data_IF_768034538055
#
_entry.id   IF_768034538055
#
_cell.length_a   1.000
_cell.length_b   1.000
_cell.length_c   1.000
_cell.angle_alpha   90.00
_cell.angle_beta   90.00
_cell.angle_gamma   90.00
#
_symmetry.space_group_name_H-M   'P 1'
#
loop_
_entity.id
_entity.type
_entity.pdbx_description
1 polymer ?
#
# COMPACT_ATOMS: atom_id res chain seq x y z
N UNK A 1 -18.77 26.91 -40.80
CA UNK A 1 -18.30 25.95 -40.38
C UNK A 1 -19.24 25.63 -39.18
N UNK A 2 -19.71 24.62 -38.59
CA UNK A 2 -20.41 24.74 -37.55
C UNK A 2 -19.43 24.06 -36.64
N UNK A 3 -19.64 24.58 -35.60
CA UNK A 3 -18.40 23.57 -34.08
C UNK A 3 -19.14 22.58 -33.69
N UNK A 4 -18.47 21.43 -33.90
CA UNK A 4 -19.05 19.78 -33.53
C UNK A 4 -18.40 20.04 -32.08
N UNK A 5 -19.43 20.53 -31.25
CA UNK A 5 -19.67 20.15 -29.55
C UNK A 5 -19.73 18.56 -29.42
N UNK A 6 -18.72 18.23 -29.47
CA UNK A 6 -18.52 16.52 -28.63
C UNK A 6 -18.40 16.34 -27.25
N UNK A 7 -19.49 16.38 -26.86
CA UNK A 7 -20.22 16.38 -25.60
C UNK A 7 -21.72 15.32 -25.87
N UNK A 8 -21.45 14.16 -26.98
CA UNK A 8 -23.03 13.97 -26.94
C UNK A 8 -22.69 12.37 -25.35
N UNK A 9 -22.77 12.83 -24.45
CA UNK A 9 -22.95 11.99 -23.04
C UNK A 9 -24.38 10.70 -23.92
N UNK A 10 -23.85 10.07 -24.13
CA UNK A 10 -24.22 8.81 -24.55
C UNK A 10 -24.71 8.18 -23.19
N UNK A 11 -25.65 8.75 -22.58
CA UNK A 11 -26.82 7.76 -21.74
C UNK A 11 -26.35 5.92 -22.14
N UNK A 12 -25.79 5.22 -21.60
CA UNK A 12 -26.03 3.44 -22.04
C UNK A 12 -27.05 3.35 -21.54
N UNK A 13 -27.71 2.66 -22.63
CA UNK A 13 -28.70 1.61 -22.56
C UNK A 13 -28.71 0.48 -21.00
N UNK A 14 -29.64 0.13 -20.66
CA UNK A 14 -29.71 -1.01 -20.10
C UNK A 14 -29.04 -2.08 -20.63
N UNK A 15 -29.62 -3.02 -21.46
CA UNK A 15 -28.31 -3.70 -22.45
C UNK A 15 -26.78 -3.22 -22.85
N UNK A 16 -26.52 -2.48 -22.76
CA UNK A 16 -25.01 -1.93 -22.91
C UNK A 16 -24.66 -1.86 -21.28
N UNK A 17 -25.22 -1.84 -20.34
CA UNK A 17 -24.88 -1.81 -19.03
C UNK A 17 -24.82 -3.43 -18.41
N UNK A 18 -25.89 -3.98 -18.94
CA UNK A 18 -25.52 -5.89 -18.75
C UNK A 18 -24.46 -6.64 -19.72
N UNK A 19 -24.50 -6.22 -21.03
CA UNK A 19 -23.09 -6.12 -21.80
C UNK A 19 -21.58 -6.13 -21.43
N UNK A 20 -21.92 -4.75 -20.40
CA UNK A 20 -20.55 -4.28 -19.87
C UNK A 20 -20.77 -5.06 -18.61
N UNK A 21 -21.21 -5.37 -17.80
CA UNK A 21 -20.93 -6.19 -16.74
C UNK A 21 -20.76 -7.35 -16.92
N UNK A 22 -21.18 -8.37 -17.84
CA UNK A 22 -20.76 -9.73 -18.69
C UNK A 22 -18.95 -9.46 -18.79
N UNK A 23 -18.75 -8.43 -19.27
CA UNK A 23 -17.54 -8.47 -19.75
C UNK A 23 -16.53 -7.93 -18.76
N UNK A 24 -16.85 -7.34 -17.72
CA UNK A 24 -16.55 -7.23 -16.78
C UNK A 24 -15.89 -8.37 -15.73
N UNK A 25 -17.32 -9.22 -15.68
CA UNK A 25 -16.75 -10.51 -15.16
C UNK A 25 -16.18 -11.64 -15.57
N UNK A 26 -15.93 -11.22 -16.84
CA UNK A 26 -14.99 -12.02 -17.65
C UNK A 26 -13.30 -11.53 -17.59
N UNK A 27 -13.59 -10.24 -17.47
CA UNK A 27 -12.51 -9.43 -17.25
C UNK A 27 -11.64 -9.58 -15.83
N UNK A 28 -12.23 -9.62 -14.83
CA UNK A 28 -12.21 -10.33 -13.29
C UNK A 28 -11.44 -11.51 -12.79
N UNK A 29 -12.29 -12.40 -13.83
CA UNK A 29 -11.54 -14.01 -13.83
C UNK A 29 -10.42 -13.98 -14.46
N UNK A 30 -10.31 -12.75 -15.43
CA UNK A 30 -8.53 -13.07 -16.17
C UNK A 30 -7.64 -12.47 -14.83
N UNK A 31 -8.02 -11.53 -14.33
CA UNK A 31 -7.15 -10.50 -13.31
C UNK A 31 -7.08 -11.85 -12.25
N UNK A 32 -7.44 -12.64 -11.92
CA UNK A 32 -6.97 -14.44 -10.98
C UNK A 32 -5.91 -15.06 -12.18
N UNK A 33 -5.76 -14.81 -12.92
CA UNK A 33 -4.95 -15.61 -14.08
C UNK A 33 -3.63 -15.25 -13.36
N UNK A 34 -2.75 -16.54 -13.24
CA UNK A 34 -1.11 -16.00 -13.00
C UNK A 34 -0.87 -15.96 -14.29
N UNK A 35 -1.23 -16.22 -15.10
CA UNK A 35 -0.24 -15.75 -16.88
C UNK A 35 -0.56 -14.56 -16.70
N UNK A 36 0.68 -14.07 -16.90
CA UNK A 36 0.99 -12.22 -17.32
C UNK A 36 -0.05 -11.63 -18.17
N UNK A 37 -0.31 -12.40 -19.58
CA UNK A 37 -0.50 -11.90 -20.78
C UNK A 37 -2.14 -11.92 -20.73
N UNK A 38 -2.99 -12.77 -19.46
CA UNK A 38 -4.31 -13.00 -19.35
C UNK A 38 -4.84 -11.93 -18.67
N UNK A 39 -3.81 -12.06 -17.54
CA UNK A 39 -3.91 -10.78 -16.79
C UNK A 39 -3.75 -9.23 -17.33
N UNK A 40 -2.80 -8.93 -18.01
CA UNK A 40 -2.97 -7.74 -18.81
C UNK A 40 -4.12 -7.52 -19.13
N UNK A 41 -4.31 -8.51 -20.17
CA UNK A 41 -5.40 -8.27 -21.26
C UNK A 41 -6.76 -8.26 -20.48
N UNK A 42 -7.13 -8.46 -19.18
CA UNK A 42 -7.78 -8.44 -18.49
C UNK A 42 -8.42 -7.13 -17.64
N UNK A 43 -6.94 -6.66 -17.17
CA UNK A 43 -6.67 -5.68 -16.98
C UNK A 43 -6.75 -4.31 -17.37
N UNK A 44 -6.59 -4.35 -18.78
CA UNK A 44 -6.71 -2.47 -19.60
C UNK A 44 -8.13 -3.16 -19.65
N UNK A 45 -8.76 -4.14 -20.46
CA UNK A 45 -10.18 -4.32 -20.95
C UNK A 45 -11.30 -3.84 -19.67
N UNK A 46 -10.90 -3.73 -18.68
CA UNK A 46 -11.53 -3.62 -17.05
C UNK A 46 -11.34 -1.94 -16.91
N UNK A 47 -10.08 -1.36 -17.33
CA UNK A 47 -10.26 0.00 -17.41
C UNK A 47 -10.56 0.45 -18.35
N UNK A 48 -10.89 -0.17 -19.35
CA UNK A 48 -11.78 0.45 -20.85
C UNK A 48 -13.39 0.45 -20.69
N UNK A 49 -13.55 -0.29 -20.09
CA UNK A 49 -15.36 -0.76 -19.59
C UNK A 49 -15.31 0.41 -18.47
N UNK A 50 -14.64 0.68 -17.20
CA UNK A 50 -15.04 1.61 -16.34
C UNK A 50 -14.56 2.79 -16.62
N UNK A 51 -13.81 3.14 -17.88
CA UNK A 51 -13.63 4.29 -19.02
C UNK A 51 -15.04 4.71 -19.63
N UNK A 52 -15.57 3.79 -20.60
CA UNK A 52 -16.85 3.61 -21.07
C UNK A 52 -18.12 4.03 -20.16
N UNK A 53 -18.32 3.56 -18.74
CA UNK A 53 -19.80 3.54 -18.21
C UNK A 53 -19.54 4.87 -17.64
N UNK A 54 -18.43 6.07 -17.74
CA UNK A 54 -18.20 7.97 -17.67
C UNK A 54 -18.99 7.93 -16.16
N UNK A 55 -20.23 8.81 -15.90
CA UNK A 55 -21.22 8.69 -15.38
C UNK A 55 -21.69 7.83 -14.74
N UNK A 56 -22.69 7.08 -15.35
CA UNK A 56 -22.89 5.77 -14.70
C UNK A 56 -22.04 4.68 -14.29
N UNK A 57 -20.76 4.93 -13.84
CA UNK A 57 -20.28 3.96 -12.89
C UNK A 57 -20.76 3.23 -11.74
N UNK A 58 -21.56 4.43 -11.12
CA UNK A 58 -22.15 3.38 -9.64
C UNK A 58 -23.36 2.67 -10.74
N UNK A 59 -24.30 3.17 -11.39
CA UNK A 59 -24.91 1.75 -11.41
C UNK A 59 -24.64 0.08 -12.27
N UNK A 60 -23.32 0.36 -13.01
CA UNK A 60 -22.89 -0.22 -13.35
C UNK A 60 -22.04 -1.50 -12.11
N UNK A 61 -21.26 -0.59 -11.29
CA UNK A 61 -20.54 -1.41 -10.18
C UNK A 61 -21.64 -2.25 -9.36
N UNK A 62 -23.30 -1.67 -9.03
CA UNK A 62 -23.98 -2.43 -8.35
C UNK A 62 -24.67 -3.48 -9.56
N UNK A 63 -24.38 -3.58 -10.46
CA UNK A 63 -25.10 -4.29 -11.56
C UNK A 63 -24.32 -5.57 -11.18
N UNK A 64 -22.67 -4.97 -11.28
CA UNK A 64 -21.39 -6.27 -11.68
C UNK A 64 -21.48 -6.77 -10.92
N UNK A 65 -21.84 -6.28 -8.79
CA UNK A 65 -21.81 -7.00 -7.89
C UNK A 65 -22.78 -8.19 -7.62
N UNK A 66 -24.10 -7.60 -8.42
CA UNK A 66 -25.38 -8.63 -8.55
C UNK A 66 -24.65 -9.82 -9.17
N UNK A 67 -24.44 -9.94 -10.84
CA UNK A 67 -23.71 -10.72 -11.60
C UNK A 67 -22.76 -11.96 -10.46
N UNK A 68 -21.88 -10.59 -10.31
CA UNK A 68 -20.69 -11.93 -9.64
C UNK A 68 -21.11 -12.37 -8.71
N UNK A 69 -22.21 -12.17 -7.49
CA UNK A 69 -22.53 -12.76 -6.64
C UNK A 69 -23.65 -13.89 -6.85
N UNK A 70 -24.11 -13.73 -8.38
CA UNK A 70 -24.70 -15.02 -8.82
C UNK A 70 -23.92 -16.17 -9.47
N UNK A 71 -22.62 -15.80 -10.06
CA UNK A 71 -21.25 -16.34 -10.73
C UNK A 71 -20.64 -17.35 -9.63
N UNK A 72 -20.76 -19.00 -10.16
CA UNK A 72 -20.17 -19.64 -9.27
C UNK A 72 -18.69 -19.89 -8.98
N UNK A 73 -18.49 -19.00 -10.49
CA UNK A 73 -16.74 -19.21 -10.87
C UNK A 73 -15.78 -17.92 -10.19
N UNK A 74 -16.33 -17.09 -9.53
CA UNK A 74 -15.72 -16.45 -8.49
C UNK A 74 -15.33 -16.50 -7.21
N UNK A 75 -14.41 -16.48 -6.64
CA UNK A 75 -14.09 -16.21 -5.40
C UNK A 75 -15.49 -15.40 -4.58
N UNK A 76 -16.38 -15.82 -3.57
CA UNK A 76 -16.88 -14.68 -2.79
C UNK A 76 -16.39 -13.19 -2.09
N UNK A 77 -14.80 -13.29 -2.03
CA UNK A 77 -14.31 -12.26 -1.84
C UNK A 77 -13.42 -11.59 -2.56
N UNK A 78 -13.79 -11.88 -4.40
CA UNK A 78 -13.25 -11.09 -5.06
C UNK A 78 -13.26 -9.22 -5.10
N UNK A 79 -12.17 -8.68 -4.96
CA UNK A 79 -12.57 -7.21 -4.80
C UNK A 79 -11.65 -6.58 -5.87
N UNK A 80 -12.07 -5.68 -6.65
CA UNK A 80 -11.55 -4.98 -7.63
C UNK A 80 -10.27 -4.32 -7.22
N UNK A 81 -10.20 -3.67 -6.23
CA UNK A 81 -8.60 -3.22 -5.97
C UNK A 81 -7.75 -3.87 -5.43
N UNK A 82 -8.22 -5.00 -5.14
CA UNK A 82 -7.35 -6.11 -4.56
C UNK A 82 -6.58 -6.91 -5.40
N UNK A 83 -7.53 -6.85 -6.48
CA UNK A 83 -7.25 -7.44 -8.33
C UNK A 83 -6.36 -6.76 -9.07
N UNK A 84 -6.33 -5.47 -8.84
CA UNK A 84 -5.73 -4.58 -9.70
C UNK A 84 -4.33 -4.28 -9.44
N UNK A 85 -4.42 -4.69 -7.26
CA UNK A 85 -3.03 -4.50 -6.99
C UNK A 85 -2.01 -5.34 -7.21
N UNK A 86 -2.46 -6.49 -7.57
CA UNK A 86 -1.90 -7.05 -8.94
C UNK A 86 -0.68 -6.28 -10.03
N UNK A 87 -1.34 -5.42 -10.62
CA UNK A 87 -1.06 -4.60 -11.90
C UNK A 87 -0.06 -3.97 -11.61
N UNK A 88 -0.21 -3.58 -9.94
CA UNK A 88 1.19 -2.57 -9.59
C UNK A 88 2.98 -3.11 -10.00
N UNK A 89 2.31 -4.46 -9.66
CA UNK A 89 4.15 -5.59 -9.87
C UNK A 89 4.38 -5.88 -11.31
N UNK A 90 3.84 -5.62 -12.23
CA UNK A 90 3.93 -6.03 -13.42
C UNK A 90 4.42 -4.24 -14.81
N UNK A 91 5.91 -4.55 -14.48
CA UNK A 91 6.19 -3.57 -15.26
C UNK A 91 6.16 -3.83 -16.24
N UNK A 92 5.87 -2.41 -17.17
CA UNK A 92 5.33 -1.56 -18.68
C UNK A 92 3.86 -1.91 -18.76
N UNK A 93 3.10 -0.97 -19.05
CA UNK A 93 1.50 -0.56 -18.57
C UNK A 93 0.86 -1.33 -18.02
N UNK A 94 1.38 -2.04 -17.02
CA UNK A 94 0.29 -2.78 -15.93
C UNK A 94 0.36 -2.04 -14.71
N UNK A 95 1.04 -1.36 -14.28
CA UNK A 95 1.20 0.10 -13.15
C UNK A 95 0.36 1.02 -13.43
N UNK A 96 0.63 1.78 -14.50
CA UNK A 96 -0.56 2.74 -15.01
C UNK A 96 -1.59 2.75 -15.23
N UNK A 97 -1.78 1.16 -15.99
CA UNK A 97 -3.35 1.22 -15.69
C UNK A 97 -3.90 0.69 -14.64
N UNK A 98 -3.19 0.06 -13.75
CA UNK A 98 -3.73 -0.13 -12.30
C UNK A 98 -4.31 1.18 -11.59
N UNK A 99 -3.11 2.31 -11.37
CA UNK A 99 -3.68 3.34 -10.71
C UNK A 99 -5.05 4.05 -11.72
N UNK A 100 -5.03 3.31 -13.08
CA UNK A 100 -6.28 4.49 -14.08
C UNK A 100 -7.15 3.72 -13.25
N UNK A 101 -6.93 2.22 -13.06
CA UNK A 101 -8.61 1.83 -12.24
C UNK A 101 -8.61 2.27 -11.01
N UNK A 102 -7.76 2.24 -10.17
CA UNK A 102 -7.88 3.21 -8.41
C UNK A 102 -8.00 4.43 -9.26
N UNK A 103 -7.85 5.25 -9.47
CA UNK A 103 -8.38 6.67 -9.99
C UNK A 103 -9.98 6.59 -9.98
N UNK A 104 -10.85 5.76 -10.79
CA UNK A 104 -12.01 5.51 -10.99
C UNK A 104 -12.84 4.85 -9.72
N UNK A 105 -11.93 3.85 -9.04
CA UNK A 105 -12.81 2.78 -7.88
C UNK A 105 -12.37 3.73 -6.67
N UNK A 106 -11.66 4.93 -6.57
CA UNK A 106 -11.73 5.89 -5.38
C UNK A 106 -12.85 6.56 -5.18
N UNK A 107 -13.86 7.33 -5.99
CA UNK A 107 -14.90 7.49 -6.02
C UNK A 107 -16.09 6.37 -5.58
N UNK A 108 -16.47 5.62 -5.63
CA UNK A 108 -17.01 4.45 -5.84
C UNK A 108 -16.58 3.52 -4.36
N UNK A 109 -15.47 3.45 -3.38
CA UNK A 109 -15.06 2.71 -2.27
C UNK A 109 -15.97 1.99 -1.43
N UNK A 110 -17.28 2.94 -1.41
CA UNK A 110 -18.42 2.22 -0.47
C UNK A 110 -19.41 0.88 -1.02
N UNK A 111 -19.11 0.75 -2.36
CA UNK A 111 -19.11 -0.85 -3.02
C UNK A 111 -18.71 -1.94 -2.69
N UNK A 112 -19.19 -2.88 -2.45
CA UNK A 112 -18.18 -4.21 -1.83
C UNK A 112 -17.77 -4.75 -2.93
N UNK A 113 -18.22 -4.77 -4.10
CA UNK A 113 -17.23 -5.63 -5.25
C UNK A 113 -16.51 -4.96 -5.65
N UNK A 114 -16.07 -3.23 -4.68
CA UNK A 114 -14.69 -2.61 -5.55
C UNK A 114 -13.90 -2.87 -4.05
N UNK A 115 -14.34 -2.86 -2.96
CA UNK A 115 -13.53 -3.14 -1.58
C UNK A 115 -14.23 -3.54 -0.27
N UNK A 116 -14.08 -4.45 0.38
CA UNK A 116 -14.47 -4.83 2.15
C UNK A 116 -14.55 -3.54 2.95
N UNK A 117 -13.41 -2.68 2.67
CA UNK A 117 -12.69 -1.82 4.06
C UNK A 117 -12.58 -0.74 2.95
N UNK A 118 -13.49 0.22 3.09
CA UNK A 118 -13.04 1.78 1.97
C UNK A 118 -11.41 2.42 2.61
N UNK A 119 -11.24 2.90 4.28
CA UNK A 119 -10.37 3.11 4.44
C UNK A 119 -9.08 2.46 4.41
N UNK A 120 -8.89 1.05 4.18
CA UNK A 120 -7.89 0.43 4.47
C UNK A 120 -7.34 0.16 2.69
N UNK A 121 -8.60 0.09 1.71
CA UNK A 121 -8.34 0.27 0.42
C UNK A 121 -7.69 1.39 -0.19
N UNK A 122 -8.63 2.68 0.70
CA UNK A 122 -8.30 4.29 -0.08
C UNK A 122 -6.49 4.15 0.63
N UNK A 123 -6.14 3.97 1.70
CA UNK A 123 -4.66 3.52 2.07
C UNK A 123 -3.92 2.98 1.21
N UNK A 124 -4.07 2.09 0.91
CA UNK A 124 -3.42 0.56 -0.01
C UNK A 124 -3.25 1.38 -1.67
N UNK A 125 -4.37 1.95 -2.12
CA UNK A 125 -4.43 2.89 -3.12
C UNK A 125 -3.35 3.76 -3.27
N UNK A 126 -3.45 5.14 -2.81
CA UNK A 126 -2.78 5.71 -2.09
C UNK A 126 -0.99 5.96 -2.38
N UNK A 127 -0.60 5.15 -1.22
CA UNK A 127 0.48 4.37 -0.92
C UNK A 127 1.25 3.19 -2.34
N UNK A 128 -0.25 2.54 -3.06
CA UNK A 128 0.58 1.69 -4.56
C UNK A 128 0.71 2.60 -5.62
N UNK A 129 0.23 4.19 -5.32
CA UNK A 129 0.27 4.79 -6.98
C UNK A 129 0.88 6.13 -6.32
N UNK A 130 1.44 6.40 -5.19
CA UNK A 130 2.22 7.38 -4.39
C UNK A 130 4.09 7.54 -4.99
N UNK A 131 4.41 6.27 -5.79
CA UNK A 131 5.71 6.31 -6.43
C UNK A 131 5.84 6.91 -7.49
N UNK A 132 4.93 6.33 -8.40
CA UNK A 132 4.12 7.15 -10.10
C UNK A 132 4.11 8.78 -9.79
N UNK A 133 3.61 9.15 -8.52
CA UNK A 133 3.38 10.97 -8.44
C UNK A 133 4.33 11.27 -8.24
N UNK A 134 5.65 10.96 -7.20
CA UNK A 134 6.81 11.31 -7.02
C UNK A 134 7.62 11.34 -8.51
N UNK A 135 7.85 9.92 -9.38
CA UNK A 135 8.25 10.10 -10.16
C UNK A 135 8.14 11.24 -11.33
N UNK A 136 6.88 11.59 -11.31
CA UNK A 136 6.35 12.54 -12.09
C UNK A 136 6.25 13.95 -11.20
N UNK A 137 6.52 14.30 -10.14
CA UNK A 137 6.47 15.18 -9.84
C UNK A 137 6.85 16.57 -9.85
N UNK A 138 7.46 17.26 -10.53
CA UNK A 138 7.96 18.22 -11.46
C UNK A 138 7.12 18.54 -12.55
N UNK A 139 6.54 17.72 -12.85
CA UNK A 139 5.86 17.50 -14.21
C UNK A 139 4.72 16.38 -13.87
N UNK A 140 3.52 16.71 -12.89
CA UNK A 140 2.02 15.81 -13.45
C UNK A 140 1.66 15.39 -14.60
N UNK A 141 1.52 14.03 -14.66
CA UNK A 141 0.92 13.49 -15.83
C UNK A 141 -0.71 13.17 -15.57
N UNK A 142 -1.56 13.23 -17.13
CA UNK A 142 -2.90 13.36 -16.57
C UNK A 142 -3.52 12.24 -15.83
N UNK A 143 -2.74 11.34 -15.97
CA UNK A 143 -3.11 10.45 -15.04
C UNK A 143 -2.82 10.84 -13.15
N UNK A 144 -1.66 11.61 -13.10
CA UNK A 144 -1.21 12.10 -12.13
C UNK A 144 -2.39 13.12 -11.89
N UNK A 145 -2.79 14.04 -12.57
CA UNK A 145 -3.39 14.63 -11.56
C UNK A 145 -5.08 14.26 -11.60
N UNK A 146 -5.49 13.56 -12.77
CA UNK A 146 -6.75 12.48 -12.28
C UNK A 146 -6.89 12.00 -10.70
N UNK A 147 -5.72 11.34 -10.62
CA UNK A 147 -5.69 10.53 -9.29
C UNK A 147 -5.81 11.39 -7.84
N UNK A 148 -4.74 12.44 -8.13
CA UNK A 148 -4.71 13.67 -7.24
C UNK A 148 -5.95 14.14 -6.73
N UNK A 149 -7.24 14.43 -7.92
CA UNK A 149 -8.10 15.05 -8.10
C UNK A 149 -9.21 13.81 -7.17
N UNK A 150 -9.14 12.58 -7.68
CA UNK A 150 -10.08 11.49 -7.23
C UNK A 150 -9.83 11.02 -5.91
N UNK A 151 -8.52 11.32 -5.11
CA UNK A 151 -8.06 11.08 -3.67
C UNK A 151 -8.62 12.03 -2.81
N UNK A 152 -8.57 13.74 -3.07
CA UNK A 152 -8.63 14.53 -2.66
C UNK A 152 -10.38 15.00 -2.81
N UNK A 153 -11.11 14.21 -3.98
CA UNK A 153 -12.55 14.40 -3.72
C UNK A 153 -12.82 12.94 -2.35
N UNK A 154 -12.39 12.29 -2.33
CA UNK A 154 -12.29 10.81 -1.66
C UNK A 154 -12.46 11.69 0.06
N UNK A 155 -11.49 11.95 0.26
CA UNK A 155 -11.32 12.82 1.46
C UNK A 155 -12.23 14.45 1.79
N UNK A 156 -12.74 14.75 0.52
CA UNK A 156 -13.77 15.67 0.79
C UNK A 156 -14.90 15.21 1.21
N UNK A 157 -15.27 14.22 0.30
CA UNK A 157 -16.53 13.09 0.84
C UNK A 157 -16.18 12.61 2.60
N UNK A 158 -15.42 11.99 2.63
CA UNK A 158 -14.91 11.42 4.04
C UNK A 158 -15.25 12.38 4.97
N UNK A 159 -14.65 13.83 5.12
CA UNK A 159 -14.80 14.88 5.27
C UNK A 159 -16.59 15.58 5.64
N UNK A 160 -16.53 15.80 5.04
CA UNK A 160 -18.28 15.89 5.10
C UNK A 160 -19.25 15.04 5.95
N UNK A 161 -18.97 13.71 5.42
CA UNK A 161 -19.71 12.65 6.49
C UNK A 161 -18.97 12.59 7.72
N UNK A 162 -17.90 12.81 8.64
CA UNK A 162 -17.59 13.16 9.55
C UNK A 162 -18.20 13.95 10.37
N UNK A 163 -18.33 15.46 9.64
CA UNK A 163 -18.94 16.76 9.60
C UNK A 163 -20.66 16.89 10.27
N UNK A 164 -21.08 15.52 9.45
CA UNK A 164 -22.39 15.42 9.92
C UNK A 164 -22.49 14.84 10.53
N UNK A 165 -21.52 13.57 10.90
CA UNK A 165 -22.00 12.33 12.23
C UNK A 165 -21.84 13.53 13.57
N UNK A 166 -20.55 14.24 13.62
CA UNK A 166 -20.44 15.06 14.59
C UNK A 166 -21.00 16.10 15.10
N UNK A 167 -21.65 17.08 13.76
CA UNK A 167 -22.45 17.72 13.64
C UNK A 167 -21.97 19.31 13.80
N UNK A 168 -20.58 19.18 13.47
CA UNK A 168 -20.15 20.76 13.50
C UNK A 168 -19.34 21.02 11.82
N UNK A 169 -19.45 22.33 11.83
CA UNK A 169 -19.32 23.19 10.65
C UNK A 169 -17.62 22.64 10.10
N UNK A 170 -17.70 22.82 8.64
CA UNK A 170 -16.46 22.35 7.75
C UNK A 170 -15.19 23.18 8.30
N UNK A 171 -14.98 24.27 8.60
CA UNK A 171 -14.33 25.32 9.15
C UNK A 171 -13.79 24.86 10.66
N UNK A 172 -14.49 23.67 11.28
CA UNK A 172 -13.84 23.07 12.43
C UNK A 172 -12.84 22.55 11.96
N UNK A 173 -12.56 22.04 10.93
CA UNK A 173 -11.94 21.02 10.23
C UNK A 173 -10.69 21.11 9.33
N UNK A 174 -10.35 22.88 9.57
CA UNK A 174 -8.94 23.58 8.92
C UNK A 174 -7.93 22.67 9.29
N UNK A 175 -7.44 21.99 10.32
CA UNK A 175 -6.39 21.43 10.52
C UNK A 175 -6.28 20.05 10.93
N UNK A 176 -7.41 19.12 10.50
CA UNK A 176 -7.74 17.74 10.16
C UNK A 176 -7.12 17.53 9.17
N UNK A 177 -6.45 16.21 9.32
CA UNK A 177 -5.46 15.97 8.55
C UNK A 177 -5.87 15.37 7.37
N UNK A 178 -7.13 14.90 7.02
CA UNK A 178 -7.96 15.05 6.08
C UNK A 178 -8.14 16.19 4.78
N UNK A 179 -8.59 17.41 5.72
CA UNK A 179 -8.33 18.69 4.85
C UNK A 179 -6.95 19.28 4.60
N UNK A 180 -5.90 18.37 5.33
CA UNK A 180 -3.98 18.92 4.93
C UNK A 180 -3.95 17.86 3.89
N UNK A 181 -4.61 16.63 3.39
CA UNK A 181 -4.13 15.92 2.52
C UNK A 181 -5.17 15.97 1.25
N UNK A 182 -6.33 16.68 1.30
CA UNK A 182 -6.60 17.36 0.39
C UNK A 182 -6.03 18.22 -0.52
N UNK A 183 -5.62 19.44 0.58
CA UNK A 183 -4.61 20.72 0.18
C UNK A 183 -3.19 20.33 -0.29
N UNK A 184 -2.55 18.60 0.40
CA UNK A 184 -1.25 18.02 -0.65
C UNK A 184 -1.51 17.88 -1.89
N UNK A 185 -2.71 17.21 -2.55
CA UNK A 185 -3.49 16.58 -3.63
C UNK A 185 -3.50 17.28 -4.42
N UNK A 186 -4.10 18.91 -4.37
CA UNK A 186 -4.61 19.92 -5.25
C UNK A 186 -3.15 21.18 -4.87
N UNK A 187 -2.59 21.01 -4.37
CA UNK A 187 -1.02 21.57 -4.76
C UNK A 187 -0.05 21.07 -5.37
N UNK A 188 -0.20 19.90 -5.29
CA UNK A 188 0.83 18.35 -5.87
C UNK A 188 0.13 18.87 -7.67
N UNK A 189 -1.32 18.66 -8.29
CA UNK A 189 -2.02 19.12 -9.20
C UNK A 189 -1.55 20.14 -9.91
N UNK A 190 -1.32 21.01 -9.04
CA UNK A 190 -1.49 23.00 -9.85
C UNK A 190 -0.11 23.15 -10.02
N UNK A 191 0.90 22.54 -9.15
CA UNK A 191 2.40 22.03 -9.00
C UNK A 191 2.81 23.52 -8.30
N UNK A 192 2.36 23.93 -7.12
CA UNK A 192 2.13 25.01 -5.99
C UNK A 192 2.58 24.69 -4.88
N UNK A 193 2.93 23.46 -4.89
CA UNK A 193 3.64 22.53 -3.48
C UNK A 193 4.74 23.20 -3.15
N UNK A 194 5.53 24.21 -2.49
CA UNK A 194 6.45 25.08 -1.99
C UNK A 194 7.76 24.00 -1.72
N UNK A 195 8.34 23.07 -1.78
CA UNK A 195 9.13 22.30 -1.02
C UNK A 195 9.34 21.14 -2.31
N UNK A 196 10.45 20.06 -1.73
CA UNK A 196 10.85 18.94 -2.56
C UNK A 196 9.58 18.15 -2.33
N UNK A 197 9.89 17.17 -3.20
CA UNK A 197 8.93 16.08 -3.34
C UNK A 197 9.51 14.52 -2.39
N UNK A 198 10.12 14.88 -1.49
CA UNK A 198 10.26 14.32 0.12
C UNK A 198 9.37 14.54 0.92
N UNK A 199 9.83 16.29 0.83
CA UNK A 199 8.53 16.78 2.11
C UNK A 199 7.23 16.19 1.57
N UNK A 200 6.80 17.08 0.25
CA UNK A 200 5.61 16.56 0.38
C UNK A 200 5.21 15.27 0.55
N UNK A 201 5.85 13.83 0.21
CA UNK A 201 5.83 12.45 0.15
C UNK A 201 5.68 11.95 1.83
N UNK A 202 6.27 12.94 2.73
CA UNK A 202 5.86 12.69 4.20
C UNK A 202 4.98 13.63 4.46
N UNK A 203 4.65 14.57 4.26
CA UNK A 203 3.40 14.84 4.54
C UNK A 203 1.98 13.88 4.35
N UNK A 204 2.18 13.51 2.67
CA UNK A 204 1.19 12.77 2.42
C UNK A 204 0.77 11.88 3.24
N UNK A 205 2.17 10.72 3.55
CA UNK A 205 1.85 9.62 4.41
C UNK A 205 1.65 10.12 5.70
N UNK A 206 1.95 10.74 6.09
CA UNK A 206 1.64 11.48 7.56
C UNK A 206 0.17 11.68 7.61
N UNK A 207 -0.59 12.20 7.15
CA UNK A 207 -1.46 12.52 7.37
C UNK A 207 -2.77 12.05 6.26
N UNK A 208 -2.10 10.66 5.61
CA UNK A 208 -3.19 9.38 5.52
C UNK A 208 -3.05 8.24 6.77
N UNK A 209 -1.51 7.81 7.34
CA UNK A 209 -1.54 7.45 8.59
C UNK A 209 -2.66 8.27 9.79
N UNK A 210 -2.46 9.48 9.60
CA UNK A 210 -3.37 10.08 10.83
C UNK A 210 -4.86 10.11 10.72
N UNK A 211 -5.19 10.40 9.49
CA UNK A 211 -6.63 10.18 9.02
C UNK A 211 -7.27 9.19 9.34
N UNK A 212 -6.48 7.84 8.48
CA UNK A 212 -6.95 6.31 8.01
C UNK A 212 -6.69 5.98 9.24
N UNK A 213 -5.89 5.54 10.14
CA UNK A 213 -5.32 4.53 10.63
C UNK A 213 -4.94 3.20 10.42
N UNK A 214 -4.34 3.06 8.84
CA UNK A 214 -4.83 1.62 8.15
C UNK A 214 -3.72 0.78 8.95
N UNK A 215 -3.47 -0.31 8.10
CA UNK A 215 -2.29 -1.33 8.95
C UNK A 215 -1.76 -1.04 8.11
N UNK A 216 -0.96 -0.47 9.01
CA UNK A 216 0.54 -0.16 8.63
C UNK A 216 1.72 -1.72 7.40
N UNK A 217 1.35 -2.31 8.22
CA UNK A 217 2.17 -3.42 8.39
C UNK A 217 1.65 -3.82 6.43
N UNK A 218 0.53 -3.82 5.76
CA UNK A 218 0.18 -4.52 4.82
C UNK A 218 0.58 -2.94 3.30
N UNK A 219 0.50 -1.92 4.25
CA UNK A 219 1.43 -0.86 3.31
C UNK A 219 2.83 -1.43 2.82
N UNK A 220 3.41 -1.62 3.76
CA UNK A 220 5.07 -2.03 4.15
C UNK A 220 4.79 -3.39 2.98
N UNK A 221 4.12 -4.20 3.04
CA UNK A 221 4.29 -5.36 2.46
C UNK A 221 4.08 -5.03 0.91
N UNK A 222 3.05 -4.08 0.31
CA UNK A 222 2.89 -3.78 -0.75
C UNK A 222 3.64 -2.99 -1.02
N UNK A 223 4.82 -2.28 -0.62
CA UNK A 223 5.64 -1.08 -1.28
C UNK A 223 7.18 -2.15 -1.30
N UNK A 224 7.15 -3.23 -0.40
CA UNK A 224 8.23 -4.29 -0.08
C UNK A 224 8.02 -4.75 -1.69
N UNK A 225 6.94 -5.76 -2.02
CA UNK A 225 6.56 -6.71 -3.27
C UNK A 225 7.21 -5.55 -4.33
N UNK A 226 6.57 -4.17 -4.30
CA UNK A 226 7.12 -3.52 -5.38
C UNK A 226 8.45 -3.10 -5.77
N UNK A 227 9.28 -3.20 -4.77
CA UNK A 227 10.99 -2.71 -4.48
C UNK A 227 11.07 -3.90 -5.18
N UNK A 228 10.38 -5.62 -4.74
CA UNK A 228 11.08 -6.52 -5.51
C UNK A 228 11.07 -6.64 -7.15
N UNK A 229 9.97 -5.70 -7.43
CA UNK A 229 9.66 -6.29 -8.87
C UNK A 229 9.19 -5.51 -9.85
N UNK A 230 10.04 -3.83 -9.37
CA UNK A 230 9.82 -2.48 -9.88
C UNK A 230 10.98 -2.38 -11.18
N UNK A 231 10.99 -1.42 -12.35
CA UNK A 231 12.61 -0.84 -12.42
C UNK A 231 13.28 -0.07 -11.63
N UNK A 232 14.49 -0.02 -11.66
CA UNK A 232 15.69 0.81 -10.85
C UNK A 232 15.32 2.56 -10.41
N UNK A 233 14.82 2.82 -11.55
CA UNK A 233 14.20 3.99 -11.16
C UNK A 233 13.04 4.44 -10.26
N UNK A 234 12.51 3.35 -9.38
CA UNK A 234 11.37 3.42 -8.27
C UNK A 234 12.15 3.33 -7.01
N UNK A 235 13.11 2.46 -7.41
CA UNK A 235 13.51 1.67 -5.81
C UNK A 235 13.83 2.83 -5.02
N UNK A 236 14.36 4.18 -5.45
CA UNK A 236 14.76 5.28 -4.35
C UNK A 236 13.46 5.65 -4.02
N UNK A 237 12.57 6.03 -4.38
CA UNK A 237 11.14 6.49 -3.94
C UNK A 237 10.71 5.41 -3.20
N UNK A 238 9.96 4.14 -3.20
CA UNK A 238 9.78 2.84 -2.59
C UNK A 238 10.45 3.08 -1.56
N UNK A 239 12.08 2.96 -1.16
CA UNK A 239 12.94 3.30 0.09
C UNK A 239 12.38 4.44 1.11
N UNK A 240 11.92 5.58 0.63
CA UNK A 240 12.10 6.41 0.64
C UNK A 240 10.82 6.52 1.67
N UNK A 241 9.36 6.22 0.96
CA UNK A 241 8.31 5.75 1.46
C UNK A 241 8.30 4.79 2.75
N UNK A 242 8.99 3.68 2.65
CA UNK A 242 9.13 2.51 2.89
C UNK A 242 9.80 3.39 4.37
N UNK A 243 10.99 3.63 4.69
CA UNK A 243 11.11 4.41 5.53
C UNK A 243 10.29 5.32 6.67
N UNK A 244 9.50 6.45 5.59
CA UNK A 244 8.93 6.93 6.43
C UNK A 244 7.27 5.99 6.80
N UNK A 245 6.87 5.28 6.09
CA UNK A 245 5.90 4.09 7.31
C UNK A 245 6.62 3.51 8.18
N UNK A 246 7.70 3.19 8.23
CA UNK A 246 8.47 2.49 9.41
C UNK A 246 8.40 3.87 10.33
N UNK A 247 9.14 4.75 10.29
CA UNK A 247 9.17 5.92 11.30
C UNK A 247 7.78 6.19 12.04
N UNK A 248 7.07 6.63 11.25
CA UNK A 248 5.45 6.78 11.27
C UNK A 248 3.90 6.07 11.88
N UNK A 249 4.27 4.81 11.18
CA UNK A 249 3.36 3.91 11.26
C UNK A 249 3.35 2.83 12.60
N UNK A 250 2.26 2.10 12.59
CA UNK A 250 2.02 1.46 13.89
C UNK A 250 2.75 0.19 13.32
N UNK A 251 3.64 -0.60 13.71
CA UNK A 251 4.09 -2.03 13.95
C UNK A 251 4.13 -3.10 14.73
N UNK A 252 2.65 -2.49 15.63
CA UNK A 252 2.85 -3.70 17.29
C UNK A 252 2.10 -4.98 16.56
N UNK A 253 1.45 -4.99 15.22
CA UNK A 253 0.70 -6.50 15.06
C UNK A 253 1.13 -6.90 13.99
N UNK A 254 2.33 -6.87 13.60
CA UNK A 254 3.41 -6.99 12.75
C UNK A 254 4.09 -8.53 12.79
N UNK A 255 3.53 -9.41 11.83
CA UNK A 255 3.64 -11.16 12.09
C UNK A 255 5.30 -11.02 12.15
N UNK A 256 6.36 -11.47 12.92
CA UNK A 256 7.54 -11.66 12.88
C UNK A 256 8.41 -12.62 11.74
N UNK A 257 8.13 -13.42 11.74
CA UNK A 257 8.06 -14.36 10.58
C UNK A 257 8.25 -14.03 9.30
N UNK A 258 7.02 -13.39 8.43
CA UNK A 258 6.88 -12.83 7.12
C UNK A 258 7.35 -11.59 7.36
N UNK A 259 7.55 -10.45 8.52
CA UNK A 259 8.43 -9.16 8.25
C UNK A 259 9.99 -9.40 7.70
N UNK A 260 10.24 -10.56 8.68
CA UNK A 260 11.98 -10.95 8.65
C UNK A 260 12.02 -11.58 7.04
N UNK A 261 11.02 -12.71 6.71
CA UNK A 261 11.49 -13.19 5.49
C UNK A 261 11.53 -12.91 4.06
N UNK A 262 10.45 -11.68 4.47
CA UNK A 262 10.02 -10.88 2.92
C UNK A 262 11.19 -9.39 2.91
N UNK A 263 10.52 -8.91 3.92
CA UNK A 263 10.67 -7.23 4.00
C UNK A 263 12.18 -7.03 4.09
N UNK A 264 12.60 -7.46 5.37
CA UNK A 264 13.74 -7.38 5.90
C UNK A 264 14.99 -7.77 4.66
N UNK A 265 14.72 -9.21 4.50
CA UNK A 265 15.39 -9.78 3.23
C UNK A 265 15.72 -9.10 1.87
N UNK A 266 14.15 -8.73 1.35
CA UNK A 266 14.46 -7.81 0.51
C UNK A 266 15.10 -6.30 0.27
N UNK A 267 15.20 -5.35 1.19
CA UNK A 267 15.43 -4.76 1.48
C UNK A 267 17.01 -4.40 1.81
N UNK A 268 17.66 -5.95 1.97
CA UNK A 268 18.62 -6.30 2.34
C UNK A 268 19.59 -6.16 1.11
N UNK A 269 19.06 -6.50 -0.17
CA UNK A 269 19.34 -6.09 -1.59
C UNK A 269 19.86 -5.47 -2.07
N UNK A 270 19.57 -4.13 -1.51
CA UNK A 270 19.77 -2.60 -1.54
C UNK A 270 20.75 -1.64 -0.81
N UNK A 271 21.42 -2.76 0.22
CA UNK A 271 22.51 -2.40 1.27
C UNK A 271 23.65 -2.09 0.21
N UNK A 272 23.65 -2.86 -0.57
CA UNK A 272 24.81 -2.64 -1.69
C UNK A 272 24.99 -1.66 -2.70
N UNK A 273 23.60 -1.60 -2.84
CA UNK A 273 23.38 -0.61 -4.15
C UNK A 273 22.98 0.61 -4.50
N UNK A 274 22.55 1.32 -5.41
CA UNK A 274 22.72 2.96 -5.60
C UNK A 274 21.80 3.17 -4.90
N UNK A 275 20.57 2.46 -3.64
CA UNK A 275 19.84 3.51 -2.29
C UNK A 275 20.72 2.84 -1.33
N UNK A 276 21.81 2.29 -1.48
CA UNK A 276 22.43 1.65 0.13
C UNK A 276 22.22 2.62 1.40
N UNK A 277 22.33 4.32 0.58
CA UNK A 277 22.30 5.12 2.24
C UNK A 277 20.66 5.08 2.87
N UNK A 278 19.49 4.95 1.78
CA UNK A 278 18.21 4.52 2.06
C UNK A 278 17.57 3.27 2.93
N UNK A 279 18.17 2.46 2.51
CA UNK A 279 18.02 1.09 2.78
C UNK A 279 18.84 0.82 4.51
N UNK A 280 20.26 1.45 4.41
CA UNK A 280 20.88 1.47 6.02
C UNK A 280 19.97 2.40 6.57
N UNK A 281 18.90 2.91 6.49
CA UNK A 281 18.43 3.97 7.53
C UNK A 281 17.02 3.43 7.88
N UNK A 282 16.68 2.70 6.67
CA UNK A 282 15.78 1.65 7.09
C UNK A 282 15.90 0.35 8.22
N UNK A 283 17.08 -0.19 8.27
CA UNK A 283 17.53 -1.32 9.08
C UNK A 283 17.76 -0.50 10.24
N UNK A 284 17.59 0.78 10.42
CA UNK A 284 18.77 1.49 11.84
C UNK A 284 17.14 1.67 12.50
N UNK A 285 16.05 2.03 11.67
CA UNK A 285 14.83 2.47 12.45
C UNK A 285 13.95 1.11 13.13
N UNK A 286 14.42 0.34 12.04
CA UNK A 286 13.72 -1.47 12.36
C UNK A 286 14.29 -1.42 13.26
N UNK A 287 15.63 -1.73 13.55
CA UNK A 287 16.30 -2.34 14.79
C UNK A 287 15.64 -1.52 16.28
N UNK A 288 15.64 -0.05 15.76
CA UNK A 288 15.42 0.69 17.31
C UNK A 288 13.59 0.37 17.73
N UNK A 289 13.13 -0.01 16.54
CA UNK A 289 11.54 -0.33 16.53
C UNK A 289 11.89 -1.62 17.72
N UNK A 290 12.35 -2.76 16.88
CA UNK A 290 12.20 -3.64 17.29
C UNK A 290 13.43 -4.29 19.38
N UNK A 291 14.01 -3.18 19.42
CA UNK A 291 14.73 -3.03 20.85
C UNK A 291 13.42 -2.06 21.44
N UNK A 292 12.59 -1.36 21.00
CA UNK A 292 11.58 -1.05 21.68
C UNK A 292 10.35 -1.81 22.23
N UNK A 293 9.87 -2.36 21.44
CA UNK A 293 8.88 -3.92 21.01
C UNK A 293 9.11 -5.16 22.17
N UNK A 294 10.46 -5.41 22.25
CA UNK A 294 11.37 -6.35 23.12
C UNK A 294 11.28 -5.87 24.17
N UNK A 295 11.64 -4.68 24.83
CA UNK A 295 11.34 -4.08 26.31
C UNK A 295 10.09 -4.09 26.81
N UNK A 296 9.20 -3.19 25.93
CA UNK A 296 7.64 -2.95 26.56
C UNK A 296 7.53 -4.77 26.66
N UNK A 297 7.57 -5.66 26.00
CA UNK A 297 7.09 -7.25 26.28
C UNK A 297 8.06 -7.42 27.71
N UNK A 298 8.73 -7.18 27.73
CA UNK A 298 9.77 -7.48 29.15
C UNK A 298 8.98 -6.91 30.32
N UNK A 299 8.88 -5.47 29.68
CA UNK A 299 7.93 -4.47 31.10
C UNK A 299 6.93 -5.62 31.15
N UNK A 300 6.12 -5.38 30.40
CA UNK A 300 4.61 -6.47 30.28
C UNK A 300 5.20 -7.95 31.64
N UNK A 301 5.84 -8.68 30.68
CA UNK A 301 5.93 -9.96 31.68
C UNK A 301 6.55 -9.43 32.96
N UNK A 302 7.22 -8.39 33.32
CA UNK A 302 7.59 -7.98 34.63
C UNK A 302 6.13 -7.74 35.77
N UNK A 303 5.23 -7.06 35.35
CA UNK A 303 3.83 -6.93 35.18
C UNK A 303 3.34 -8.27 36.00
N UNK A 304 3.62 -9.27 34.67
CA UNK A 304 2.53 -10.39 35.16
C UNK A 304 3.66 -11.13 36.26
N UNK A 305 4.72 -11.00 36.17
CA UNK A 305 5.66 -12.36 37.23
C UNK A 305 5.70 -11.24 38.88
N UNK A 306 4.99 -10.28 38.70
CA UNK A 306 4.45 -9.80 40.18
C UNK A 306 2.78 -10.34 40.55
N UNK A 307 2.39 -10.71 39.42
CA UNK A 307 1.28 -11.45 39.86
C UNK A 307 0.90 -13.10 40.05
N UNK A 308 2.01 -13.70 39.74
CA UNK A 308 2.02 -15.13 39.53
C UNK A 308 3.33 -15.36 40.47
N UNK A 309 3.28 -15.59 41.91
CA UNK A 309 3.85 -16.13 42.72
C UNK A 309 2.75 -16.88 43.35
N UNK A 310 2.58 -18.54 42.92
CA UNK A 310 2.45 -19.50 43.28
C UNK A 310 2.11 -20.45 42.17
N UNK A 311 2.63 -21.94 42.07
CA UNK A 311 3.86 -22.49 42.87
C UNK A 311 4.75 -23.54 41.91
N UNK A 312 5.48 -23.93 41.26
CA UNK A 312 6.29 -25.21 42.37
C UNK A 312 6.78 -26.04 40.75
N UNK A 313 8.07 -26.80 40.69
CA UNK A 313 8.93 -27.87 40.26
C UNK A 313 9.52 -27.52 38.52
N UNK A 314 10.36 -27.25 38.75
CA UNK A 314 11.95 -27.50 38.34
C UNK A 314 12.10 -28.73 36.97
N UNK A 315 12.20 -28.48 35.66
CA UNK A 315 12.71 -29.72 35.10
C UNK A 315 13.78 -29.10 33.68
N UNK A 316 14.85 -29.89 33.55
CA UNK A 316 15.95 -29.03 33.32
C UNK A 316 16.04 -30.26 31.83
N UNK A 317 16.68 -29.76 30.76
CA UNK A 317 16.91 -30.73 30.00
C UNK A 317 18.41 -30.19 28.75
N UNK A 318 19.12 -31.05 28.37
CA UNK A 318 20.53 -30.85 28.32
C UNK A 318 20.66 -30.20 26.76
N UNK A 319 21.96 -29.66 25.81
CA UNK A 319 22.57 -28.92 24.79
C UNK A 319 22.36 -29.88 23.84
N UNK A 320 21.94 -29.91 22.29
CA UNK A 320 23.30 -30.55 21.21
C UNK A 320 23.84 -29.62 20.65
N UNK A 321 24.53 -30.28 19.85
CA UNK A 321 25.89 -29.31 19.28
C UNK A 321 25.59 -28.72 18.02
N UNK A 322 26.28 -28.04 17.58
CA UNK A 322 26.16 -27.22 16.01
C UNK A 322 27.65 -27.15 15.71
N UNK A 323 27.98 -27.68 14.43
CA UNK A 323 29.32 -27.99 13.40
C UNK A 323 29.24 -26.46 13.02
N UNK A 324 30.56 -25.94 13.14
CA UNK A 324 31.09 -24.86 12.56
C UNK A 324 30.38 -24.76 11.57
N UNK A 325 29.70 -23.49 10.41
CA UNK A 325 30.46 -22.68 9.50
C UNK A 325 31.13 -21.56 9.59
N UNK A 326 32.15 -21.74 9.10
CA UNK A 326 33.80 -20.69 8.65
C UNK A 326 32.99 -19.55 8.22
N UNK A 327 33.54 -18.47 8.89
CA UNK A 327 33.19 -16.90 8.98
C UNK A 327 34.59 -15.65 7.62
N UNK A 328 34.81 -16.53 6.32
CA UNK A 328 36.30 -16.30 5.91
C UNK A 328 35.88 -15.47 5.04
N UNK A 329 34.69 -15.09 4.93
CA UNK A 329 34.25 -14.12 3.61
C UNK A 329 33.97 -12.56 3.64
N UNK A 330 34.09 -12.32 5.05
CA UNK A 330 33.39 -11.01 6.00
C UNK A 330 34.15 -9.70 6.15
N UNK A 331 35.67 -9.93 5.21
CA UNK A 331 36.69 -8.62 5.70
C UNK A 331 36.61 -7.89 4.81
N UNK A 332 35.76 -7.05 4.39
CA UNK A 332 35.56 -5.72 2.86
C UNK A 332 34.39 -5.25 3.61
N UNK A 333 33.83 -4.95 4.95
CA UNK A 333 32.79 -4.14 5.11
C UNK A 333 32.80 -2.92 6.23
N UNK A 334 33.32 -1.81 5.41
CA UNK A 334 33.41 -0.44 6.40
C UNK A 334 32.29 0.24 6.49
N UNK A 335 31.83 -0.49 7.78
CA UNK A 335 30.49 0.70 8.82
C UNK A 335 30.45 -0.34 9.69
N UNK A 336 31.07 0.28 11.10
CA UNK A 336 30.56 -0.55 12.78
C UNK A 336 29.09 -1.02 12.80
N UNK A 337 28.50 -0.15 12.25
CA UNK A 337 27.18 0.13 12.68
C UNK A 337 26.36 -0.62 11.61
N UNK A 338 26.88 -0.87 10.05
CA UNK A 338 26.26 -2.18 9.46
C UNK A 338 26.30 -3.28 10.16
N UNK A 339 27.71 -3.69 10.75
CA UNK A 339 28.30 -4.81 10.99
C UNK A 339 27.37 -5.32 12.93
N UNK A 340 27.72 -4.24 13.32
CA UNK A 340 26.32 -4.52 14.74
C UNK A 340 25.13 -4.59 14.35
N UNK A 341 24.63 -4.21 13.00
CA UNK A 341 22.97 -4.27 12.81
C UNK A 341 23.18 -6.07 12.13
N UNK A 342 23.96 -6.57 11.63
CA UNK A 342 24.39 -8.18 10.60
C UNK A 342 24.48 -8.53 11.66
N UNK A 343 25.36 -8.71 12.33
CA UNK A 343 25.37 -9.36 14.04
C UNK A 343 23.88 -9.84 14.75
N UNK A 344 23.26 -8.69 14.86
CA UNK A 344 22.04 -8.54 15.76
C UNK A 344 21.31 -9.20 14.90
N UNK A 345 21.00 -8.91 13.97
CA UNK A 345 19.90 -9.20 12.87
C UNK A 345 20.36 -11.39 12.85
N UNK A 346 21.58 -11.21 12.71
CA UNK A 346 22.10 -12.90 12.58
C UNK A 346 21.89 -13.90 14.24
N UNK A 347 22.09 -13.08 15.15
CA UNK A 347 22.45 -13.51 16.68
C UNK A 347 20.92 -13.98 16.84
N UNK A 348 20.05 -13.11 16.87
CA UNK A 348 18.64 -12.74 17.53
C UNK A 348 17.64 -13.10 16.52
N UNK A 349 17.51 -13.22 15.47
CA UNK A 349 17.10 -14.40 14.37
C UNK A 349 17.41 -15.70 14.18
N UNK A 350 18.08 -16.14 14.05
CA UNK A 350 18.79 -17.71 13.94
C UNK A 350 17.22 -18.37 14.58
N UNK A 351 17.68 -18.53 15.72
CA UNK A 351 16.43 -19.30 16.49
C UNK A 351 15.38 -19.74 15.18
N UNK A 352 14.60 -18.21 14.56
CA UNK A 352 13.23 -18.16 13.82
C UNK A 352 13.35 -18.80 12.05
N UNK A 353 14.57 -18.90 12.07
CA UNK A 353 15.06 -19.64 10.77
C UNK A 353 15.31 -21.29 10.50
N UNK A 354 15.61 -21.89 11.75
CA UNK A 354 15.73 -22.83 11.68
C UNK A 354 14.71 -23.65 12.78
N UNK A 355 13.01 -24.00 11.91
CA UNK A 355 12.42 -24.65 12.25
C UNK A 355 11.02 -24.43 10.89
#
# INVERSE_FOLDING_TARGET
MPKINNETNLYLTEENILAFSQLATISLLMLESNVDNEFLIGLHTFDKILQACGNQRLEFLVRLEEIVNKSWELPNNTEIVALALKGILYPFHGYECSISIFSKCLLNLNQKIVCSNSKESFALIVTASLPYCIQNFNSPTSLCSKLAQSIATHCRTELDQLSKEKGVNLDSFSDHPLSNLITMMDQYREQKFPRDHPQWTKCVINYLLDAFKPDTFQLIIVLTEMLERSPIALHSSLLDMLLLLFNYGNLNNCPPAYFNSQIVKTIFKHIHGSSSREASRIFKVILEQWNAISVDKISQNEKDFLAKRKPEFEIRFEKPFLHEISVDKLSSMDSFAQKKAFNFIFNFWTPYWCN
#
